data_IF_590144243025
#
_entry.id   IF_590144243025
#
_cell.length_a   1.000
_cell.length_b   1.000
_cell.length_c   1.000
_cell.angle_alpha   90.00
_cell.angle_beta   90.00
_cell.angle_gamma   90.00
#
_symmetry.space_group_name_H-M   'P 1'
#
loop_
_entity.id
_entity.type
_entity.pdbx_description
1 polymer ?
#
# COMPACT_ATOMS: atom_id res chain seq x y z
N UNK A 1 -10.58 32.19 -9.68
CA UNK A 1 -11.15 31.12 -9.52
C UNK A 1 -10.25 30.18 -9.23
N UNK A 2 -9.41 30.06 -8.18
CA UNK A 2 -7.93 29.35 -7.88
C UNK A 2 -8.08 28.26 -6.58
N UNK A 3 -9.14 27.63 -6.47
CA UNK A 3 -9.28 26.97 -4.95
C UNK A 3 -9.31 25.30 -5.84
N UNK A 4 -8.84 25.04 -6.44
CA UNK A 4 -8.96 23.40 -7.32
C UNK A 4 -8.59 22.84 -5.90
N UNK A 5 -9.30 21.61 -5.66
CA UNK A 5 -8.80 20.53 -4.99
C UNK A 5 -7.50 20.16 -5.88
N UNK A 6 -5.73 20.15 -5.17
CA UNK A 6 -4.94 19.63 -5.11
C UNK A 6 -4.45 18.49 -4.20
N UNK A 7 -4.40 17.65 -5.00
CA UNK A 7 -3.86 16.10 -4.26
C UNK A 7 -2.66 15.91 -4.61
N UNK A 8 -1.68 15.96 -3.18
CA UNK A 8 -0.83 15.49 -3.01
C UNK A 8 -0.33 13.79 -3.33
N UNK A 9 -0.12 13.85 -5.03
CA UNK A 9 0.23 12.80 -5.49
C UNK A 9 1.43 11.77 -4.74
N UNK A 10 2.31 12.28 -4.33
CA UNK A 10 3.35 11.80 -3.92
C UNK A 10 3.24 11.50 -2.14
N UNK A 11 2.57 12.19 -1.44
CA UNK A 11 2.57 11.45 -0.39
C UNK A 11 1.14 10.39 -0.35
N UNK A 12 0.38 10.53 -1.16
CA UNK A 12 -0.38 9.33 -1.56
C UNK A 12 0.22 7.64 -1.22
N UNK A 13 1.47 8.26 -2.18
CA UNK A 13 2.38 6.88 -3.30
C UNK A 13 3.21 6.83 -1.79
N UNK A 14 3.97 7.69 -1.26
CA UNK A 14 4.70 7.15 0.18
C UNK A 14 4.09 6.87 1.14
N UNK A 15 2.65 6.61 1.67
CA UNK A 15 1.53 6.17 2.31
C UNK A 15 1.72 4.62 1.90
N UNK A 16 1.35 5.14 0.79
CA UNK A 16 1.01 3.23 0.52
C UNK A 16 2.20 2.10 0.50
N UNK A 17 3.66 2.46 0.38
CA UNK A 17 4.70 2.23 0.68
C UNK A 17 5.01 1.85 2.16
N UNK A 18 4.54 2.68 3.25
CA UNK A 18 4.99 2.69 4.10
C UNK A 18 4.07 1.83 5.01
N UNK A 19 2.58 1.71 4.34
CA UNK A 19 1.08 0.06 4.40
C UNK A 19 1.98 -0.70 4.17
N UNK A 20 2.68 -1.12 3.26
CA UNK A 20 3.59 -2.41 2.83
C UNK A 20 4.67 -2.02 3.54
N UNK A 21 5.04 -1.84 4.15
CA UNK A 21 6.48 -2.13 4.96
C UNK A 21 6.20 -2.69 6.32
N UNK A 22 5.47 -1.49 7.10
CA UNK A 22 4.63 -1.65 8.11
C UNK A 22 4.19 -3.24 8.26
N UNK A 23 3.68 -4.08 7.05
CA UNK A 23 2.79 -5.69 7.59
C UNK A 23 3.52 -6.17 7.24
N UNK A 24 5.43 -6.14 6.39
CA UNK A 24 6.28 -6.70 6.33
C UNK A 24 6.81 -6.85 7.60
N UNK A 25 7.37 -5.50 8.27
CA UNK A 25 7.80 -6.16 10.06
C UNK A 25 6.76 -6.96 10.76
N UNK A 26 5.46 -7.06 10.64
CA UNK A 26 4.72 -7.73 11.39
C UNK A 26 4.83 -8.99 11.19
N UNK A 27 4.92 -9.22 9.67
CA UNK A 27 5.04 -10.76 9.39
C UNK A 27 6.24 -11.69 10.10
N UNK A 28 7.17 -11.12 10.63
CA UNK A 28 8.67 -11.62 10.92
C UNK A 28 8.03 -12.74 11.98
N UNK A 29 8.25 -14.07 12.16
CA UNK A 29 8.11 -14.31 13.39
C UNK A 29 9.02 -14.38 14.45
N UNK A 30 7.96 -14.16 15.51
CA UNK A 30 9.44 -13.61 16.90
C UNK A 30 9.67 -15.32 17.98
N UNK A 31 9.62 -16.40 16.98
CA UNK A 31 10.13 -17.57 17.49
C UNK A 31 9.71 -18.67 17.10
N UNK A 32 11.38 -19.33 17.08
CA UNK A 32 12.09 -20.14 16.33
C UNK A 32 11.79 -21.82 17.47
N UNK A 33 11.35 -22.32 17.39
CA UNK A 33 11.49 -23.76 18.43
C UNK A 33 10.05 -24.48 18.20
N UNK A 34 10.49 -25.82 17.79
CA UNK A 34 9.78 -27.19 17.84
C UNK A 34 9.53 -27.44 19.02
N UNK A 35 8.58 -28.69 19.10
CA UNK A 35 8.33 -28.97 20.52
C UNK A 35 9.44 -29.62 21.11
N UNK A 36 10.63 -30.03 20.69
CA UNK A 36 11.59 -30.54 21.13
C UNK A 36 12.39 -29.18 22.13
N UNK A 37 12.31 -28.05 21.70
CA UNK A 37 12.70 -27.04 23.02
C UNK A 37 12.36 -27.02 23.94
N UNK A 38 10.54 -26.89 23.74
CA UNK A 38 9.79 -26.79 24.99
C UNK A 38 9.38 -27.50 25.79
N UNK A 39 10.02 -28.35 25.66
CA UNK A 39 9.82 -29.96 26.65
C UNK A 39 8.54 -30.81 27.08
N UNK A 40 7.18 -29.93 26.84
CA UNK A 40 6.14 -29.81 27.31
C UNK A 40 5.17 -30.17 26.53
N UNK A 41 4.75 -31.33 25.74
CA UNK A 41 3.63 -31.61 24.84
C UNK A 41 2.25 -30.46 24.78
N UNK A 42 1.81 -30.01 25.76
CA UNK A 42 0.49 -29.13 25.66
C UNK A 42 1.24 -27.67 25.58
N UNK A 43 2.44 -27.23 25.94
CA UNK A 43 2.60 -26.27 25.63
C UNK A 43 2.83 -25.74 24.25
N UNK A 44 3.76 -27.36 23.52
CA UNK A 44 4.27 -26.79 22.07
C UNK A 44 3.22 -27.01 21.45
N UNK A 45 2.18 -27.22 21.51
CA UNK A 45 0.80 -27.36 20.95
C UNK A 45 0.21 -26.06 20.91
N UNK A 46 0.24 -25.64 22.20
CA UNK A 46 -0.26 -23.88 22.22
C UNK A 46 0.53 -22.95 21.24
N UNK A 47 2.12 -22.88 21.59
CA UNK A 47 2.72 -22.40 20.70
C UNK A 47 2.19 -22.40 19.50
N UNK A 48 2.69 -23.81 18.79
CA UNK A 48 2.05 -24.05 17.62
C UNK A 48 0.55 -23.60 16.97
N UNK A 49 -0.24 -23.13 17.67
CA UNK A 49 -1.83 -22.79 17.29
C UNK A 49 -1.20 -21.35 17.71
N UNK A 50 -0.91 -21.10 18.16
CA UNK A 50 -0.86 -19.31 18.02
C UNK A 50 0.40 -19.38 16.66
N UNK A 51 0.83 -19.52 16.93
CA UNK A 51 1.75 -19.57 15.27
C UNK A 51 0.87 -19.72 13.96
N UNK A 52 0.33 -20.30 13.76
CA UNK A 52 -0.53 -21.02 13.06
C UNK A 52 -1.80 -19.49 12.80
N UNK A 53 -2.87 -19.63 13.73
CA UNK A 53 -3.15 -17.81 14.05
C UNK A 53 -2.79 -16.66 13.53
N UNK A 54 -1.68 -16.46 14.41
CA UNK A 54 -0.62 -15.25 13.69
C UNK A 54 -0.27 -15.49 12.48
N UNK A 55 0.19 -16.27 11.68
CA UNK A 55 0.61 -15.91 10.16
C UNK A 55 -0.80 -16.36 9.48
N UNK A 56 -1.66 -16.77 9.51
CA UNK A 56 -2.89 -16.28 8.84
C UNK A 56 -3.52 -15.52 9.50
N UNK A 57 -3.59 -14.77 10.64
CA UNK A 57 -3.91 -13.31 10.56
C UNK A 57 -2.97 -12.16 10.16
N UNK A 58 -1.76 -12.49 9.86
CA UNK A 58 -0.51 -11.53 9.33
C UNK A 58 -0.91 -11.78 7.62
N UNK A 59 -1.20 -12.68 7.04
CA UNK A 59 -1.59 -12.88 5.80
C UNK A 59 -2.85 -12.28 5.41
N UNK A 60 -4.02 -11.95 5.86
CA UNK A 60 -5.07 -11.17 5.64
C UNK A 60 -4.68 -9.97 5.92
N UNK A 61 -4.28 -9.65 6.91
CA UNK A 61 -3.64 -8.34 7.06
C UNK A 61 -2.21 -7.69 6.05
N UNK A 62 -1.70 -8.08 5.48
CA UNK A 62 -1.10 -7.87 4.31
C UNK A 62 -2.11 -7.83 2.78
N UNK A 63 -3.09 -8.61 3.08
CA UNK A 63 -3.56 -8.86 1.63
C UNK A 63 -4.76 -7.40 1.57
N UNK A 64 -5.45 -7.47 3.26
CA UNK A 64 -5.92 -6.03 2.93
C UNK A 64 -5.03 -4.45 2.75
N UNK A 65 -3.78 -4.52 3.52
CA UNK A 65 -3.02 -3.67 3.20
C UNK A 65 -2.46 -3.53 1.54
N UNK A 66 -2.29 -4.76 0.89
CA UNK A 66 -2.05 -4.22 -0.33
C UNK A 66 -3.02 -3.91 -1.10
N UNK A 67 -4.37 -4.44 -1.23
CA UNK A 67 -5.76 -3.60 -1.61
C UNK A 67 -5.88 -2.40 -1.37
N UNK A 68 -5.39 -1.65 -0.09
CA UNK A 68 -5.72 -0.50 0.23
C UNK A 68 -4.28 0.54 -0.44
N UNK A 69 -3.04 -0.10 -0.80
CA UNK A 69 -1.92 0.14 -1.41
C UNK A 69 -2.27 0.64 -2.91
N UNK A 70 -2.92 -0.51 -3.63
CA UNK A 70 -3.28 -0.36 -4.92
C UNK A 70 -4.33 0.48 -5.02
N UNK A 71 -5.05 0.58 -4.01
CA UNK A 71 -6.28 1.80 -4.64
C UNK A 71 -5.71 3.16 -4.51
N UNK A 72 -4.73 3.35 -3.64
CA UNK A 72 -4.22 4.73 -3.43
C UNK A 72 -3.25 5.29 -4.47
N UNK A 73 -2.89 4.36 -5.41
CA UNK A 73 -1.69 4.04 -6.71
C UNK A 73 -2.70 4.25 -7.89
N UNK A 74 -4.03 3.45 -8.24
CA UNK A 74 -4.58 3.76 -8.66
C UNK A 74 -5.39 5.34 -8.73
N UNK A 75 -5.40 5.46 -7.27
CA UNK A 75 -6.00 6.96 -7.11
C UNK A 75 -4.99 8.09 -7.98
N UNK A 76 -3.89 7.92 -7.48
CA UNK A 76 -2.63 8.69 -7.81
C UNK A 76 -2.72 9.06 -8.92
N UNK A 77 -2.70 7.70 -9.90
CA UNK A 77 -2.20 7.74 -11.36
C UNK A 77 -3.54 8.39 -12.23
N UNK A 78 -4.69 8.04 -11.45
CA UNK A 78 -6.15 9.66 -12.33
C UNK A 78 -5.73 10.51 -11.88
N UNK A 79 -5.35 11.18 -10.76
CA UNK A 79 -4.92 12.56 -10.73
C UNK A 79 -3.91 12.66 -12.02
N UNK A 80 -2.75 11.82 -11.83
CA UNK A 80 -1.42 12.25 -13.18
C UNK A 80 -2.20 12.71 -14.15
N UNK A 81 -3.04 11.66 -14.90
CA UNK A 81 -3.62 11.60 -16.64
C UNK A 81 -4.56 13.08 -16.39
N UNK A 82 -5.43 13.11 -15.20
CA UNK A 82 -6.14 14.92 -15.38
C UNK A 82 -5.09 15.64 -15.17
N UNK A 83 -4.20 15.87 -14.81
CA UNK A 83 -3.52 16.95 -14.59
C UNK A 83 -2.81 17.32 -16.42
N UNK A 84 -2.10 15.84 -16.89
CA UNK A 84 -1.53 16.18 -18.18
C UNK A 84 -2.86 15.91 -18.97
N UNK A 85 -4.50 16.17 -19.31
CA UNK A 85 -5.06 16.21 -19.79
C UNK A 85 -5.25 17.43 -19.98
N UNK A 86 -4.90 18.15 -18.74
CA UNK A 86 -5.92 19.31 -18.59
C UNK A 86 -4.19 20.32 -19.16
N UNK A 87 -3.03 19.89 -18.60
CA UNK A 87 -1.60 20.50 -19.13
C UNK A 87 -2.01 20.54 -21.10
N UNK A 88 -1.69 19.88 -21.83
CA UNK A 88 -2.32 19.83 -22.81
C UNK A 88 -3.05 20.31 -23.69
N UNK A 89 -4.37 21.06 -22.94
CA UNK A 89 -5.35 21.62 -23.50
C UNK A 89 -4.74 23.11 -23.48
N UNK A 90 -4.58 23.41 -21.97
CA UNK A 90 -3.62 24.76 -22.03
C UNK A 90 -2.71 24.79 -22.84
N UNK A 91 -1.50 24.58 -23.16
CA UNK A 91 -1.32 23.79 -24.33
C UNK A 91 -1.79 24.31 -25.50
N UNK A 92 -2.57 23.43 -26.33
CA UNK A 92 -2.84 23.33 -27.45
C UNK A 92 -3.98 24.90 -27.17
N UNK A 93 -4.21 24.92 -26.18
CA UNK A 93 -5.09 27.11 -26.46
C UNK A 93 -4.12 27.86 -26.57
N UNK A 94 -3.00 27.52 -25.86
CA UNK A 94 -1.55 28.81 -25.89
C UNK A 94 -1.04 28.83 -27.80
N UNK A 95 -1.04 27.90 -28.21
CA UNK A 95 -0.54 27.91 -29.53
C UNK A 95 -1.90 28.70 -30.91
N UNK A 96 -1.61 29.94 -31.16
CA UNK A 96 -2.51 30.43 -31.91
C UNK A 96 -2.07 29.80 -33.77
N UNK A 97 -3.19 28.89 -34.79
CA UNK A 97 -2.60 28.88 -35.64
C UNK A 97 -1.92 29.62 -36.59
N UNK A 98 -0.77 29.63 -37.42
CA UNK A 98 -0.18 30.34 -38.62
C UNK A 98 -1.19 31.05 -39.11
N UNK A 99 -1.82 32.29 -39.34
CA UNK A 99 -2.88 32.95 -40.11
C UNK A 99 -1.86 32.83 -41.49
N UNK A 100 -2.84 32.26 -42.67
CA UNK A 100 -2.24 32.37 -43.81
C UNK A 100 -2.75 33.39 -44.41
#
# INVERSE_FOLDING_TARGET
MDDGFHVDVTALTRIADQILDAVRSVGTPVVDGGAEVVGHARLAAGITGFHDRWAAGVADLTGDAREIATRLADCAEAYRRGEQDVAGLVVRAHDPEPRT
#
